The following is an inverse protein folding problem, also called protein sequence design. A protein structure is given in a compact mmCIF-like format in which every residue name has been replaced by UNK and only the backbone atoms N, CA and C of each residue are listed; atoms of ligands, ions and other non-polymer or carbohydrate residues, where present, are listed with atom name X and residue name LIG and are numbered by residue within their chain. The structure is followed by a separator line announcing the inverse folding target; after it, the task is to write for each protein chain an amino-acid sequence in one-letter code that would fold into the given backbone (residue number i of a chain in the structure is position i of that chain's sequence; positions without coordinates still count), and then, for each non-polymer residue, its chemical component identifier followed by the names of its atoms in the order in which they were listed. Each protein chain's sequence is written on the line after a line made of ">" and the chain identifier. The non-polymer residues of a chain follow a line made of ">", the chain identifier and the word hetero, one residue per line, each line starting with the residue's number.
data_IF_726152905522
#
_entry.id   IF_726152905522
#
_cell.length_a   1.000
_cell.length_b   1.000
_cell.length_c   1.000
_cell.angle_alpha   90.00
_cell.angle_beta   90.00
_cell.angle_gamma   90.00
#
_symmetry.space_group_name_H-M   'P 1'
#
loop_
_entity.id
_entity.type
_entity.pdbx_description
1 polymer ?
#
# COMPACT_ATOMS: atom_id res chain seq x y z
N UNK A 1 31.53 48.61 -24.14
CA UNK A 1 31.73 48.45 -24.59
C UNK A 1 32.42 46.84 -24.06
N UNK A 2 32.35 46.27 -25.41
CA UNK A 2 32.70 44.23 -25.00
C UNK A 2 32.09 43.54 -24.35
N UNK A 3 31.55 42.72 -24.30
CA UNK A 3 31.09 40.89 -25.53
C UNK A 3 31.65 40.15 -24.59
N UNK A 4 31.49 39.35 -24.15
CA UNK A 4 31.99 37.80 -24.02
C UNK A 4 30.50 36.97 -24.16
N UNK A 5 30.56 36.58 -25.34
CA UNK A 5 29.74 35.31 -25.40
C UNK A 5 30.39 34.08 -25.19
N UNK A 6 29.79 32.85 -24.74
CA UNK A 6 29.76 31.23 -25.41
C UNK A 6 28.90 30.60 -25.01
N UNK A 7 28.74 29.73 -26.59
CA UNK A 7 27.68 28.61 -26.87
C UNK A 7 28.33 27.65 -25.83
N UNK A 8 27.02 26.53 -26.00
CA UNK A 8 27.30 25.00 -25.97
C UNK A 8 25.70 24.19 -25.81
N UNK A 9 25.45 24.54 -27.46
CA UNK A 9 24.02 24.04 -27.37
C UNK A 9 24.21 22.38 -27.94
N UNK A 10 23.86 21.39 -27.52
CA UNK A 10 24.29 19.86 -27.84
C UNK A 10 22.98 19.48 -28.44
N UNK A 11 22.50 19.17 -29.76
CA UNK A 11 21.59 19.14 -29.96
C UNK A 11 21.97 17.10 -30.74
N UNK A 12 21.60 16.52 -29.69
CA UNK A 12 21.47 14.96 -30.34
C UNK A 12 20.35 14.68 -31.43
N UNK A 13 21.12 14.21 -32.45
CA UNK A 13 20.34 13.79 -33.86
C UNK A 13 20.06 12.30 -33.56
N UNK A 14 18.76 11.56 -33.35
CA UNK A 14 18.72 10.66 -33.46
C UNK A 14 18.03 9.93 -34.82
N UNK A 15 18.91 9.10 -35.40
CA UNK A 15 18.17 8.86 -36.78
C UNK A 15 17.63 7.83 -36.76
N UNK A 16 16.26 7.93 -37.60
CA UNK A 16 15.10 6.73 -37.98
C UNK A 16 15.56 5.88 -38.37
N UNK A 17 15.72 5.06 -38.97
CA UNK A 17 16.31 4.06 -39.52
C UNK A 17 15.09 2.52 -38.96
N UNK A 18 14.24 2.24 -39.80
CA UNK A 18 13.92 1.71 -41.15
C UNK A 18 13.84 0.43 -41.10
N UNK A 19 12.28 -0.18 -41.80
CA UNK A 19 12.41 -1.70 -41.43
C UNK A 19 11.00 -2.22 -42.12
N UNK A 20 10.37 -1.87 -43.55
CA UNK A 20 9.60 -2.58 -43.80
C UNK A 20 9.85 -3.50 -43.74
N UNK A 21 8.35 -4.52 -43.39
CA UNK A 21 8.24 -5.84 -43.68
C UNK A 21 6.89 -6.58 -43.40
N UNK A 22 5.63 -6.13 -44.52
CA UNK A 22 4.60 -6.62 -44.67
C UNK A 22 4.80 -8.22 -44.97
N UNK A 23 4.15 -9.21 -44.21
CA UNK A 23 4.51 -10.62 -44.95
C UNK A 23 2.34 -10.68 -44.55
N UNK A 24 1.64 -10.71 -45.45
CA UNK A 24 0.56 -11.18 -45.73
C UNK A 24 0.88 -13.02 -45.64
N UNK A 25 -0.02 -13.50 -44.64
CA UNK A 25 -0.32 -14.80 -44.92
C UNK A 25 -1.76 -15.17 -44.11
N UNK A 26 -2.22 -15.32 -45.35
CA UNK A 26 -3.96 -15.92 -44.66
C UNK A 26 -3.84 -17.31 -45.20
N UNK A 27 -4.43 -18.28 -43.97
CA UNK A 27 -5.14 -19.85 -44.41
C UNK A 27 -6.50 -19.67 -43.68
N UNK A 28 -7.80 -19.69 -44.05
CA UNK A 28 -8.40 -20.73 -43.73
C UNK A 28 -9.47 -20.52 -42.24
N UNK A 29 -10.52 -20.07 -43.16
CA UNK A 29 -11.94 -20.39 -42.35
C UNK A 29 -12.31 -22.24 -41.40
N UNK A 30 -12.18 -22.22 -40.77
CA UNK A 30 -12.81 -23.50 -39.76
C UNK A 30 -13.98 -22.98 -39.24
N UNK A 31 -14.97 -22.87 -39.67
CA UNK A 31 -16.91 -22.46 -39.28
C UNK A 31 -16.22 -23.94 -37.63
N UNK A 32 -16.38 -23.18 -36.61
CA UNK A 32 -16.92 -23.81 -35.36
C UNK A 32 -17.92 -23.50 -34.52
N UNK A 33 -18.98 -23.82 -34.23
CA UNK A 33 -20.05 -23.40 -33.71
C UNK A 33 -20.11 -23.33 -31.97
N UNK A 34 -20.29 -21.80 -31.65
CA UNK A 34 -19.88 -21.26 -30.50
C UNK A 34 -21.71 -20.36 -30.33
N UNK A 35 -22.68 -20.67 -29.67
CA UNK A 35 -24.09 -20.14 -29.51
C UNK A 35 -23.28 -18.96 -27.94
N UNK A 36 -23.54 -17.74 -28.53
CA UNK A 36 -22.64 -16.67 -27.63
C UNK A 36 -24.10 -16.49 -26.28
N UNK A 37 -24.39 -17.42 -25.64
CA UNK A 37 -25.08 -16.88 -24.66
C UNK A 37 -24.30 -15.71 -23.89
N UNK A 38 -24.88 -14.66 -23.69
CA UNK A 38 -24.79 -12.97 -23.52
C UNK A 38 -25.11 -13.16 -21.87
N UNK A 39 -24.19 -13.87 -20.82
CA UNK A 39 -24.63 -13.76 -19.93
C UNK A 39 -24.23 -12.25 -19.21
N UNK A 40 -25.36 -11.80 -19.07
CA UNK A 40 -25.05 -10.39 -18.68
C UNK A 40 -24.52 -10.55 -17.30
N UNK A 41 -23.01 -10.24 -17.33
CA UNK A 41 -22.75 -10.16 -16.24
C UNK A 41 -23.46 -8.97 -15.28
N UNK A 42 -23.55 -9.65 -13.50
CA UNK A 42 -23.92 -9.10 -12.66
C UNK A 42 -23.39 -7.45 -12.69
N UNK A 43 -24.19 -6.48 -12.78
CA UNK A 43 -23.73 -5.18 -12.78
C UNK A 43 -22.92 -5.10 -11.63
N UNK A 44 -21.12 -4.86 -11.63
CA UNK A 44 -20.76 -4.72 -10.69
C UNK A 44 -20.94 -3.24 -9.75
N UNK A 45 -20.98 -4.46 -8.40
CA UNK A 45 -21.28 -3.37 -7.36
C UNK A 45 -20.30 -2.46 -6.96
N UNK A 46 -20.65 -1.13 -7.19
CA UNK A 46 -20.11 -0.08 -6.21
C UNK A 46 -18.82 -0.18 -5.54
N UNK A 47 -17.60 -0.68 -5.58
CA UNK A 47 -16.72 -1.47 -4.44
C UNK A 47 -16.38 -0.14 -3.81
N UNK A 48 -16.82 -0.57 -1.96
CA UNK A 48 -16.40 0.76 -0.99
C UNK A 48 -15.18 0.84 -0.80
N UNK A 49 -14.29 0.30 -1.93
CA UNK A 49 -12.88 0.51 -2.28
C UNK A 49 -11.91 0.06 -0.79
N UNK A 50 -12.46 -0.71 0.37
CA UNK A 50 -12.01 -1.83 1.15
C UNK A 50 -12.02 -2.62 1.08
N UNK A 51 -12.75 -3.53 0.00
CA UNK A 51 -12.48 -4.50 -1.12
C UNK A 51 -11.80 -4.82 -2.02
N UNK A 52 -10.91 -3.81 -2.67
CA UNK A 52 -10.16 -3.83 -3.45
C UNK A 52 -8.96 -3.51 -3.12
N UNK A 53 -8.21 -3.81 -1.86
CA UNK A 53 -7.29 -3.42 -1.19
C UNK A 53 -6.62 -4.77 -1.35
N UNK A 54 -5.29 -4.79 -1.78
CA UNK A 54 -4.65 -6.47 -2.02
C UNK A 54 -4.19 -6.48 -0.21
N UNK A 55 -4.37 -5.80 0.55
CA UNK A 55 -3.89 -6.32 1.78
C UNK A 55 -5.50 -5.67 3.14
N UNK A 56 -5.60 -7.10 3.96
CA UNK A 56 -6.91 -6.59 5.03
C UNK A 56 -6.44 -5.68 5.28
N UNK A 57 -7.14 -4.78 5.78
CA UNK A 57 -8.10 -3.27 6.39
C UNK A 57 -8.48 -4.43 7.48
N UNK A 58 -7.78 -3.65 8.85
CA UNK A 58 -8.62 -4.30 10.13
C UNK A 58 -9.91 -2.85 10.58
N UNK A 59 -10.97 -3.27 10.65
CA UNK A 59 -12.18 -2.66 10.80
C UNK A 59 -12.36 -2.94 12.26
N UNK A 60 -13.09 -1.51 13.14
CA UNK A 60 -13.16 -2.12 14.43
C UNK A 60 -14.58 -2.22 14.86
N UNK A 61 -14.84 -3.33 15.85
CA UNK A 61 -16.07 -4.39 15.92
C UNK A 61 -17.38 -3.74 16.31
N UNK A 62 -17.97 -3.84 15.47
CA UNK A 62 -19.38 -2.74 15.50
C UNK A 62 -19.29 -1.79 14.35
N UNK A 63 -18.13 -1.56 13.76
CA UNK A 63 -18.04 -0.64 12.48
C UNK A 63 -18.87 -0.95 11.26
N UNK A 64 -19.71 -0.36 10.87
CA UNK A 64 -20.22 -0.21 9.30
C UNK A 64 -20.10 0.78 8.39
N UNK A 65 -18.98 -0.26 7.42
CA UNK A 65 -18.80 0.72 6.42
C UNK A 65 -19.94 1.31 5.63
N UNK A 66 -21.04 0.02 5.31
CA UNK A 66 -22.27 0.77 4.57
C UNK A 66 -22.73 1.98 5.85
N UNK A 67 -22.71 2.41 6.53
CA UNK A 67 -23.34 3.42 7.23
C UNK A 67 -22.41 4.48 6.68
N UNK A 68 -20.78 4.69 6.16
CA UNK A 68 -20.25 6.07 5.90
C UNK A 68 -21.10 6.10 4.10
N UNK A 69 -21.63 7.52 4.32
CA UNK A 69 -23.02 7.91 3.27
C UNK A 69 -21.32 8.27 2.27
N UNK A 70 -20.56 7.21 1.57
CA UNK A 70 -19.49 7.85 0.55
C UNK A 70 -19.72 7.94 -0.82
N UNK A 71 -19.54 8.70 -1.89
CA UNK A 71 -19.32 9.02 -3.01
C UNK A 71 -19.58 7.95 -4.02
N UNK A 72 -20.65 7.41 -4.34
CA UNK A 72 -20.14 6.24 -5.64
C UNK A 72 -19.51 7.01 -6.90
N UNK A 73 -19.32 8.03 -7.27
CA UNK A 73 -18.31 8.66 -8.03
C UNK A 73 -16.71 8.17 -7.64
N UNK A 74 -16.15 7.21 -8.29
CA UNK A 74 -14.69 6.96 -7.90
C UNK A 74 -13.97 8.15 -7.85
N UNK A 75 -13.95 9.39 -8.46
CA UNK A 75 -12.92 10.27 -8.37
C UNK A 75 -13.26 11.55 -7.07
N UNK A 76 -14.81 11.50 -6.02
CA UNK A 76 -14.94 11.93 -5.14
C UNK A 76 -14.59 10.73 -3.72
N UNK A 77 -15.16 9.64 -3.89
CA UNK A 77 -14.72 8.27 -2.87
C UNK A 77 -13.58 8.72 -2.34
N UNK A 78 -13.03 9.15 -1.06
CA UNK A 78 -12.11 9.61 -0.46
C UNK A 78 -11.25 8.29 0.05
N UNK A 79 -12.20 7.14 0.16
CA UNK A 79 -11.48 5.59 0.31
C UNK A 79 -10.64 5.14 -1.06
N UNK A 80 -10.71 5.80 -1.76
CA UNK A 80 -10.06 5.42 -3.09
C UNK A 80 -8.85 6.56 -3.42
N UNK A 81 -8.85 7.49 -2.53
CA UNK A 81 -7.65 9.09 -2.67
C UNK A 81 -6.46 7.66 -2.57
N UNK A 82 -6.35 6.84 -1.86
CA UNK A 82 -4.64 6.21 -1.84
C UNK A 82 -4.45 5.66 -2.83
N UNK A 83 -5.16 4.66 -3.45
CA UNK A 83 -5.17 4.34 -4.60
C UNK A 83 -4.79 5.32 -5.86
N UNK A 84 -5.74 6.06 -5.86
CA UNK A 84 -5.41 7.17 -7.01
C UNK A 84 -3.76 7.70 -6.76
N UNK A 85 -3.64 7.84 -5.68
CA UNK A 85 -2.84 8.94 -5.54
C UNK A 85 -1.57 7.66 -5.52
N UNK A 86 -1.54 6.95 -5.89
CA UNK A 86 -0.23 5.48 -5.15
C UNK A 86 0.02 5.49 -7.16
N UNK A 87 -1.58 5.36 -7.63
CA UNK A 87 -1.17 5.35 -9.45
C UNK A 87 -0.50 6.44 -10.02
N UNK A 88 -1.31 7.55 -9.66
CA UNK A 88 -0.28 8.71 -10.14
C UNK A 88 1.48 8.83 -9.94
N UNK A 89 1.61 7.56 -8.97
CA UNK A 89 3.07 7.68 -8.99
C UNK A 89 3.51 6.92 -9.08
N UNK A 90 3.29 5.63 -10.05
CA UNK A 90 3.86 4.06 -10.44
C UNK A 90 5.35 4.45 -11.35
N UNK A 91 4.81 5.47 -12.15
CA UNK A 91 5.80 5.73 -13.23
C UNK A 91 7.47 6.38 -13.10
N UNK A 92 7.51 7.24 -12.08
CA UNK A 92 8.30 8.40 -12.35
C UNK A 92 8.76 8.77 -10.88
N UNK A 93 8.05 9.46 -9.68
CA UNK A 93 8.46 10.02 -8.74
C UNK A 93 8.72 9.65 -7.42
N UNK A 94 9.81 9.95 -6.99
CA UNK A 94 10.39 9.92 -5.96
C UNK A 94 9.16 9.30 -5.05
N UNK A 95 9.46 7.88 -4.00
CA UNK A 95 8.64 8.07 -2.88
C UNK A 95 8.44 9.10 -1.84
N UNK A 96 9.13 10.07 -1.53
CA UNK A 96 8.80 11.46 -1.39
C UNK A 96 7.79 12.29 -1.32
N UNK A 97 7.53 11.84 -2.57
CA UNK A 97 6.77 13.08 -2.93
C UNK A 97 5.10 12.52 -2.48
N UNK A 98 4.99 11.02 -3.04
CA UNK A 98 3.98 10.17 -2.01
C UNK A 98 4.10 10.25 -1.16
N UNK A 99 5.13 10.21 -0.17
CA UNK A 99 5.20 10.75 1.34
C UNK A 99 4.50 11.48 1.78
N UNK A 100 4.29 13.02 1.03
CA UNK A 100 4.33 14.08 1.53
C UNK A 100 2.53 14.34 1.45
N UNK A 101 2.13 14.03 0.14
CA UNK A 101 0.71 13.57 -0.31
C UNK A 101 -0.43 12.62 0.91
N UNK A 102 0.63 11.54 0.96
CA UNK A 102 -0.79 10.86 1.99
C UNK A 102 -0.30 11.40 3.44
N UNK A 103 0.82 12.29 3.67
CA UNK A 103 0.63 12.97 5.31
C UNK A 103 -0.27 13.91 4.96
N UNK A 104 -0.03 14.80 3.94
CA UNK A 104 -1.77 15.98 4.06
C UNK A 104 -2.95 15.19 3.98
N UNK A 105 -3.21 14.12 2.92
CA UNK A 105 -4.57 13.08 3.06
C UNK A 105 -4.88 12.83 4.69
N UNK A 106 -3.76 12.08 5.21
CA UNK A 106 -4.46 11.96 6.39
C UNK A 106 -4.61 13.06 7.63
N UNK A 107 -3.94 14.39 7.70
CA UNK A 107 -4.01 15.29 8.29
C UNK A 107 -5.18 15.74 7.86
N UNK A 108 -5.77 16.29 6.87
CA UNK A 108 -7.30 16.52 6.08
C UNK A 108 -8.31 15.92 6.70
N UNK A 109 -8.20 14.82 6.84
CA UNK A 109 -9.10 13.64 7.32
C UNK A 109 -9.41 13.29 8.37
N UNK A 110 -8.45 13.41 9.29
CA UNK A 110 -8.20 12.81 10.54
C UNK A 110 -9.34 13.18 11.92
N UNK A 111 -10.13 13.88 11.37
CA UNK A 111 -11.37 14.12 11.97
C UNK A 111 -12.59 12.87 11.31
N UNK A 112 -12.46 12.57 10.16
CA UNK A 112 -13.50 11.49 9.93
C UNK A 112 -13.87 10.12 10.52
N UNK A 113 -14.89 9.37 9.86
CA UNK A 113 -15.18 8.51 10.72
C UNK A 113 -13.99 6.98 10.11
N UNK A 114 -13.64 7.10 8.94
CA UNK A 114 -12.90 6.16 8.27
C UNK A 114 -11.49 6.74 7.91
N UNK A 115 -11.16 7.75 8.84
CA UNK A 115 -9.90 7.75 8.86
C UNK A 115 -8.90 6.86 9.06
N UNK A 116 -9.23 5.51 10.00
CA UNK A 116 -8.29 4.61 10.35
C UNK A 116 -8.47 3.92 9.03
N UNK A 117 -9.22 3.54 7.76
CA UNK A 117 -8.91 3.04 7.02
C UNK A 117 -8.03 3.74 6.09
N UNK A 118 -7.79 4.76 5.62
CA UNK A 118 -6.43 5.89 4.93
C UNK A 118 -5.47 5.32 5.75
N UNK A 119 -5.61 5.81 6.78
CA UNK A 119 -3.98 5.51 7.71
C UNK A 119 -3.66 3.91 7.68
N UNK A 120 -4.49 2.39 7.45
CA UNK A 120 -4.04 1.26 6.69
C UNK A 120 -3.67 1.18 5.61
N UNK A 121 -4.17 1.73 4.93
CA UNK A 121 -4.19 1.70 3.10
C UNK A 121 -3.14 2.79 3.13
N UNK A 122 -2.76 4.00 3.15
CA UNK A 122 -1.50 4.28 3.19
C UNK A 122 -0.60 4.20 3.56
N UNK A 123 -0.36 3.37 5.09
CA UNK A 123 0.61 2.45 5.34
C UNK A 123 1.09 1.55 4.82
N UNK A 124 0.47 0.67 4.47
CA UNK A 124 0.19 -0.45 3.52
C UNK A 124 1.14 0.07 2.06
N UNK A 125 0.45 0.84 1.68
CA UNK A 125 1.09 1.09 0.54
C UNK A 125 2.66 1.63 0.27
N UNK A 126 2.83 2.31 1.00
CA UNK A 126 4.45 3.30 1.58
C UNK A 126 4.92 2.03 2.03
N UNK A 127 4.76 1.03 3.17
CA UNK A 127 5.95 0.45 3.96
C UNK A 127 6.13 -0.99 2.50
N UNK A 128 4.90 -1.31 2.15
CA UNK A 128 4.84 -2.17 0.99
C UNK A 128 5.69 -1.72 -0.10
N UNK A 129 4.85 -1.09 -0.38
CA UNK A 129 5.67 -1.07 -2.18
C UNK A 129 6.58 0.25 -2.25
N UNK A 130 6.62 0.64 -1.20
CA UNK A 130 8.48 2.08 -1.40
C UNK A 130 9.13 2.18 -0.21
N UNK A 131 8.84 2.10 0.82
CA UNK A 131 9.73 2.19 1.61
C UNK A 131 11.19 0.62 1.93
N UNK A 132 10.67 -0.53 2.03
CA UNK A 132 10.69 -1.25 2.22
C UNK A 132 12.10 -1.67 1.29
N UNK A 133 11.25 -1.45 -0.03
CA UNK A 133 12.18 -1.42 -0.87
C UNK A 133 13.67 -0.53 -0.89
N UNK A 134 13.66 0.79 -0.55
CA UNK A 134 14.72 1.70 -0.28
C UNK A 134 15.39 1.32 0.97
N UNK A 135 14.65 0.75 1.77
CA UNK A 135 15.50 0.68 3.51
C UNK A 135 16.25 -0.19 3.00
N UNK A 136 16.57 -1.16 2.53
CA UNK A 136 16.95 -2.80 2.13
C UNK A 136 18.71 -2.24 1.44
N UNK A 137 18.28 -0.98 0.76
CA UNK A 137 19.47 -0.21 -0.19
C UNK A 137 20.12 0.37 0.67
N UNK A 138 19.58 1.19 1.35
CA UNK A 138 20.43 2.06 2.70
C UNK A 138 19.61 2.51 4.17
N UNK A 139 19.68 1.28 4.98
CA UNK A 139 19.45 1.87 6.26
C UNK A 139 19.46 2.59 6.99
N UNK A 140 20.43 3.18 6.58
CA UNK A 140 20.95 4.29 7.36
C UNK A 140 20.51 5.58 7.05
N UNK A 141 19.46 5.59 6.09
CA UNK A 141 18.61 6.80 6.00
C UNK A 141 17.61 7.96 6.59
N UNK A 142 18.06 8.81 7.57
CA UNK A 142 17.18 8.78 8.23
C UNK A 142 16.01 9.75 8.24
N UNK A 143 15.85 9.89 6.69
CA UNK A 143 14.15 10.43 5.96
C UNK A 143 13.74 9.04 6.15
N UNK A 144 14.32 8.19 5.49
CA UNK A 144 13.39 7.01 5.54
C UNK A 144 13.11 5.59 6.64
N UNK A 145 14.11 6.04 7.37
CA UNK A 145 13.61 5.81 8.96
C UNK A 145 12.75 6.21 9.42
N UNK A 146 12.28 7.68 9.47
CA UNK A 146 11.67 8.82 10.12
C UNK A 146 9.87 8.31 9.31
N UNK A 147 10.33 8.13 7.77
CA UNK A 147 8.93 7.73 6.63
C UNK A 147 8.41 6.31 7.57
N UNK A 148 9.00 4.72 7.98
CA UNK A 148 8.43 3.64 8.58
C UNK A 148 8.35 4.38 9.70
N UNK A 149 8.76 5.01 10.65
CA UNK A 149 8.51 5.42 11.86
C UNK A 149 7.38 6.03 11.98
N UNK A 150 6.87 6.88 11.16
CA UNK A 150 5.42 7.81 11.06
C UNK A 150 4.36 6.52 10.55
N UNK A 151 4.39 5.72 9.05
CA UNK A 151 3.31 4.70 8.82
C UNK A 151 3.27 3.79 10.00
N UNK A 152 4.64 3.84 10.70
CA UNK A 152 3.85 2.64 11.82
C UNK A 152 3.47 2.87 12.83
N UNK A 153 3.33 4.19 13.31
CA UNK A 153 2.56 4.97 14.11
C UNK A 153 1.07 5.20 13.70
N UNK A 154 1.21 5.22 11.96
CA UNK A 154 -0.32 5.18 11.65
C UNK A 154 -0.92 3.82 11.99
N UNK A 155 0.24 2.79 11.49
CA UNK A 155 -1.03 1.36 11.33
C UNK A 155 -1.24 1.20 12.80
N UNK A 156 -0.55 1.58 14.02
CA UNK A 156 -0.98 1.36 15.76
C UNK A 156 -2.14 2.34 16.45
N UNK A 157 -2.33 3.55 15.29
CA UNK A 157 -3.60 4.43 15.50
C UNK A 157 -4.90 4.11 15.05
N UNK A 158 -4.94 3.35 13.57
CA UNK A 158 -5.51 2.18 13.36
C UNK A 158 -6.16 1.14 13.61
N UNK A 159 -5.65 0.99 14.83
CA UNK A 159 -5.40 -0.52 15.66
C UNK A 159 -5.00 -2.12 14.79
N UNK A 160 -4.19 -1.63 13.56
CA UNK A 160 -4.09 -2.86 12.50
C UNK A 160 -3.49 -3.91 13.16
N UNK A 161 -3.95 -4.82 12.41
CA UNK A 161 -3.66 -6.42 13.26
C UNK A 161 -2.30 -7.22 12.13
N UNK A 162 -1.88 -5.92 10.84
CA UNK A 162 -0.90 -6.48 10.33
C UNK A 162 -0.01 -6.88 11.20
N UNK A 163 0.04 -7.84 11.85
CA UNK A 163 1.44 -8.42 12.75
C UNK A 163 2.46 -8.42 11.98
N UNK A 164 2.99 -9.12 11.07
CA UNK A 164 3.92 -8.87 10.16
C UNK A 164 4.70 -7.54 9.56
N UNK A 165 3.98 -6.74 9.18
CA UNK A 165 4.03 -5.63 8.80
C UNK A 165 4.76 -4.70 10.06
N UNK A 166 3.58 -4.60 11.02
CA UNK A 166 4.49 -4.09 12.42
C UNK A 166 5.75 -4.50 12.78
N UNK A 167 6.02 -5.79 12.98
CA UNK A 167 7.55 -6.44 12.89
C UNK A 167 8.59 -6.14 12.28
N UNK A 168 8.17 -5.82 10.81
CA UNK A 168 9.20 -5.54 9.90
C UNK A 168 9.64 -4.45 10.46
N UNK A 169 8.59 -3.19 10.58
CA UNK A 169 8.94 -1.80 10.88
C UNK A 169 9.64 -2.19 12.12
N UNK A 170 9.38 -2.93 13.23
CA UNK A 170 9.96 -2.45 14.58
C UNK A 170 11.25 -3.69 14.35
N UNK A 171 11.32 -4.02 13.47
CA UNK A 171 13.02 -4.07 12.91
C UNK A 171 13.66 -3.43 12.68
N UNK A 172 13.29 -2.65 11.51
CA UNK A 172 13.81 -1.64 10.77
C UNK A 172 13.86 0.02 11.70
N UNK A 173 13.36 -0.26 12.94
CA UNK A 173 13.11 1.27 13.76
C UNK A 173 14.31 0.79 15.09
N UNK A 174 14.62 -0.55 15.10
CA UNK A 174 15.64 -1.39 16.60
C UNK A 174 16.37 0.22 17.01
N UNK A 175 16.90 0.47 15.98
CA UNK A 175 18.20 1.44 16.29
C UNK A 175 18.15 2.67 16.54
N UNK A 176 16.96 3.39 16.54
CA UNK A 176 16.33 4.58 16.02
C UNK A 176 15.21 4.76 16.91
N UNK A 177 14.48 4.11 17.35
CA UNK A 177 13.36 4.37 18.65
C UNK A 177 13.66 3.33 19.54
N UNK A 178 13.62 3.87 20.82
CA UNK A 178 13.79 3.06 22.28
C UNK A 178 13.44 2.32 22.76
N UNK A 179 13.90 0.94 22.97
CA UNK A 179 13.14 -0.26 23.50
C UNK A 179 12.22 -0.08 23.83
N UNK A 180 11.67 0.61 24.87
CA UNK A 180 10.74 0.37 25.73
C UNK A 180 9.43 0.96 24.33
N UNK A 181 9.75 1.96 23.61
CA UNK A 181 8.79 2.08 22.69
C UNK A 181 8.67 0.82 21.76
N UNK A 182 9.30 0.42 21.24
CA UNK A 182 9.58 -1.05 20.58
C UNK A 182 8.53 -1.87 21.60
N UNK A 183 9.02 -2.11 22.39
CA UNK A 183 8.42 -3.29 22.98
C UNK A 183 7.13 -3.48 23.63
N UNK A 184 6.43 -1.58 24.12
CA UNK A 184 5.13 -1.76 23.98
C UNK A 184 4.25 -2.00 22.86
N UNK A 185 4.98 -1.36 21.85
CA UNK A 185 3.74 -1.48 20.54
C UNK A 185 4.27 -2.83 19.88
N UNK A 186 5.23 -3.93 19.80
CA UNK A 186 4.95 -5.20 19.82
C UNK A 186 4.18 -5.88 20.71
N UNK A 187 4.33 -5.92 21.89
CA UNK A 187 2.81 -6.59 22.89
C UNK A 187 1.72 -6.02 22.87
N UNK A 188 1.61 -4.75 22.05
CA UNK A 188 0.31 -4.11 22.22
C UNK A 188 -0.33 -4.79 20.84
N UNK A 189 0.58 -5.21 19.79
CA UNK A 189 0.27 -5.83 18.45
C UNK A 189 -0.03 -7.21 18.71
N UNK A 190 0.58 -7.85 19.16
CA UNK A 190 0.24 -9.28 19.32
C UNK A 190 -0.32 -9.08 20.43
N UNK A 191 -0.90 -8.98 21.38
CA UNK A 191 -2.42 -8.76 22.19
C UNK A 191 -3.18 -8.74 21.63
N UNK A 192 -3.77 -7.83 20.27
CA UNK A 192 -4.57 -7.45 19.78
C UNK A 192 -5.02 -8.98 18.20
N UNK A 193 -3.96 -9.15 18.14
CA UNK A 193 -3.81 -10.74 17.13
C UNK A 193 -4.31 -11.72 18.01
N UNK A 194 -4.16 -11.83 18.95
CA UNK A 194 -3.97 -13.23 20.30
C UNK A 194 -5.63 -13.39 21.05
N UNK A 195 -5.82 -11.61 20.73
CA UNK A 195 -7.53 -11.78 21.48
C UNK A 195 -8.46 -12.15 20.12
N UNK A 196 -8.02 -12.19 18.78
CA UNK A 196 -9.19 -12.65 17.72
C UNK A 196 -9.74 -13.92 17.89
N UNK A 197 -11.29 -13.85 18.13
CA UNK A 197 -11.68 -14.90 18.06
C UNK A 197 -11.22 -16.07 16.78
N UNK A 198 -10.52 -17.47 17.23
CA UNK A 198 -10.92 -18.37 15.94
C UNK A 198 -12.19 -18.76 15.75
N UNK A 199 -12.73 -18.41 14.62
CA UNK A 199 -14.44 -18.63 14.69
C UNK A 199 -14.73 -19.88 13.33
N UNK A 200 -13.45 -20.13 12.60
CA UNK A 200 -13.62 -21.02 11.47
C UNK A 200 -12.12 -21.72 11.33
N UNK A 201 -11.84 -22.86 10.59
CA UNK A 201 -10.50 -23.98 10.25
C UNK A 201 -9.84 -22.55 9.09
N UNK A 202 -10.29 -21.65 8.76
CA UNK A 202 -10.09 -20.72 8.02
C UNK A 202 -8.60 -19.86 8.61
N UNK A 203 -9.68 -19.48 9.75
CA UNK A 203 -8.42 -18.53 10.98
C UNK A 203 -7.53 -19.35 11.09
N UNK A 204 -7.03 -20.85 10.91
CA UNK A 204 -5.83 -21.37 11.35
C UNK A 204 -5.03 -21.94 10.01
N UNK A 205 -5.40 -21.36 8.73
CA UNK A 205 -4.32 -21.45 7.90
C UNK A 205 -4.35 -20.20 6.93
N UNK A 206 -3.55 -20.55 5.48
CA UNK A 206 -3.23 -19.43 5.13
C UNK A 206 -2.83 -18.17 5.76
N UNK A 207 -2.79 -17.10 5.70
CA UNK A 207 -3.04 -16.04 5.91
C UNK A 207 -3.30 -15.64 7.44
N UNK A 208 -3.97 -16.62 7.85
CA UNK A 208 -4.33 -16.14 9.01
C UNK A 208 -2.93 -16.86 9.76
N UNK A 209 -2.75 -18.23 9.61
CA UNK A 209 -1.66 -18.63 10.24
C UNK A 209 -0.21 -17.37 10.53
N UNK A 210 -0.19 -16.75 9.45
CA UNK A 210 1.29 -15.99 9.10
C UNK A 210 0.62 -14.46 10.59
N UNK A 211 -0.06 -14.36 10.91
CA UNK A 211 -0.97 -13.24 12.00
C UNK A 211 -0.07 -14.06 12.86
N UNK A 212 -0.40 -15.01 13.71
CA UNK A 212 -0.51 -15.83 14.94
C UNK A 212 0.99 -16.14 14.92
N UNK A 213 1.73 -16.16 13.59
CA UNK A 213 3.46 -16.58 13.90
C UNK A 213 4.46 -14.98 14.25
N UNK A 214 3.97 -13.88 13.13
CA UNK A 214 4.23 -12.65 13.89
C UNK A 214 3.83 -12.00 14.74
N UNK A 215 2.34 -12.62 15.45
CA UNK A 215 2.25 -12.13 16.77
C UNK A 215 2.67 -12.64 17.69
N UNK A 216 3.80 -14.38 18.05
CA UNK A 216 4.60 -14.79 18.79
C UNK A 216 6.12 -13.75 18.58
N UNK A 217 6.38 -13.78 17.01
CA UNK A 217 7.63 -13.52 17.34
C UNK A 217 7.72 -12.07 17.81
N UNK A 218 6.72 -10.59 17.83
CA UNK A 218 6.40 -9.79 18.47
C UNK A 218 6.58 -9.91 19.78
N UNK A 219 6.18 -10.97 20.35
CA UNK A 219 6.05 -11.07 21.64
C UNK A 219 7.64 -11.48 22.26
N UNK A 220 8.11 -12.81 21.54
CA UNK A 220 9.91 -12.94 21.51
C UNK A 220 10.48 -11.72 21.83
N UNK A 221 9.84 -10.99 20.62
CA UNK A 221 10.84 -9.68 20.47
C UNK A 221 10.95 -8.28 21.77
N UNK A 222 9.87 -8.50 22.39
CA UNK A 222 9.44 -7.23 23.03
C UNK A 222 9.79 -7.92 24.58
N UNK A 223 10.19 -9.66 24.89
CA UNK A 223 10.97 -10.39 25.99
C UNK A 223 12.39 -9.87 26.25
N UNK A 224 12.66 -9.80 24.66
CA UNK A 224 14.71 -9.74 24.62
C UNK A 224 15.23 -8.31 24.99
N UNK A 225 14.25 -7.47 24.91
CA UNK A 225 14.10 -6.12 24.33
C UNK A 225 14.93 -5.01 26.14
#
# INVERSE_FOLDING_TARGET
>A
MTLGKKNGHRLYRWVLVGGLALASCTPQTKEDEAVTTTAEAPAAQPSNGIDDAPFAITVPQGFDVKSLNLPEDDTKNPLKQVERLSMAHVVQDPWTKLDRQYRELLLVQEDEPYHFILQQQAANVMLRNHLFGHYYQDPNNPQLQEAIGFYTRQLLQAKSEDAELVYKCLRALKDSWPNEQIKQVAMATAARVQARPITSVADTTGRAKYKLTYGKALTKMAEKL
#
